data_IF_523999864854
#
_entry.id   IF_523999864854
#
_cell.length_a   1.000
_cell.length_b   1.000
_cell.length_c   1.000
_cell.angle_alpha   90.00
_cell.angle_beta   90.00
_cell.angle_gamma   90.00
#
_symmetry.space_group_name_H-M   'P 1'
#
loop_
_entity.id
_entity.type
_entity.pdbx_description
1 polymer ?
#
# COMPACT_ATOMS: atom_id res chain seq x y z
N UNK A 1 -2.42 23.36 -0.16
CA UNK A 1 -1.75 23.14 -1.20
C UNK A 1 -1.91 21.55 -1.08
N UNK A 2 -2.57 21.09 -2.34
CA UNK A 2 -2.47 19.07 -2.06
C UNK A 2 -1.11 19.24 -2.69
N UNK A 3 -0.53 18.32 -2.03
CA UNK A 3 0.75 17.91 -3.36
C UNK A 3 0.37 17.17 -4.11
N UNK A 4 1.06 17.69 -5.74
CA UNK A 4 0.44 16.44 -6.79
C UNK A 4 0.85 15.18 -6.75
N UNK A 5 1.72 14.93 -5.70
CA UNK A 5 1.92 13.07 -5.55
C UNK A 5 0.74 12.45 -4.90
N UNK A 6 -0.09 13.33 -4.35
CA UNK A 6 -1.35 12.64 -3.88
C UNK A 6 -2.40 12.22 -4.53
N UNK A 7 -2.75 13.63 -5.66
CA UNK A 7 -3.26 13.23 -7.04
C UNK A 7 -3.18 12.13 -7.88
N UNK A 8 -1.94 12.08 -8.33
CA UNK A 8 -1.05 10.94 -8.70
C UNK A 8 -1.12 9.60 -8.38
N UNK A 9 -1.20 9.59 -7.00
CA UNK A 9 -1.40 7.90 -6.62
C UNK A 9 -2.71 7.51 -6.36
N UNK A 10 -3.69 8.72 -6.38
CA UNK A 10 -4.81 8.39 -6.05
C UNK A 10 -5.67 8.26 -7.67
N UNK A 11 -5.10 8.66 -8.58
CA UNK A 11 -5.28 8.19 -9.88
C UNK A 11 -4.55 6.74 -10.14
N UNK A 12 -3.74 6.61 -9.50
CA UNK A 12 -3.39 5.23 -10.40
C UNK A 12 -4.19 4.41 -9.35
N UNK A 13 -4.28 4.26 -8.00
CA UNK A 13 -5.43 3.47 -7.81
C UNK A 13 -6.56 3.14 -8.30
N UNK A 14 -7.24 4.44 -8.59
CA UNK A 14 -8.66 4.43 -9.80
C UNK A 14 -8.04 3.74 -10.80
N UNK A 15 -7.34 4.04 -11.46
CA UNK A 15 -7.17 3.18 -13.07
C UNK A 15 -6.62 1.62 -12.59
N UNK A 16 -5.93 1.15 -11.65
CA UNK A 16 -5.75 0.19 -11.31
C UNK A 16 -6.92 -0.41 -10.86
N UNK A 17 -7.71 -0.41 -10.25
CA UNK A 17 -9.15 -0.44 -9.48
C UNK A 17 -10.07 -0.90 -11.00
N UNK A 18 -10.31 -0.18 -11.81
CA UNK A 18 -10.77 0.07 -12.72
C UNK A 18 -10.36 -0.90 -13.79
N UNK A 19 -9.18 -1.26 -13.78
CA UNK A 19 -8.67 -2.02 -14.71
C UNK A 19 -8.89 -3.61 -14.40
N UNK A 20 -8.35 -3.72 -13.12
CA UNK A 20 -9.32 -4.94 -12.03
C UNK A 20 -10.39 -5.36 -12.08
N UNK A 21 -11.04 -4.62 -12.49
CA UNK A 21 -12.77 -4.83 -12.30
C UNK A 21 -13.03 -5.56 -13.19
N UNK A 22 -12.37 -4.64 -14.45
CA UNK A 22 -12.65 -5.28 -16.43
C UNK A 22 -12.11 -6.27 -16.49
N UNK A 23 -10.93 -6.43 -15.76
CA UNK A 23 -10.56 -8.42 -16.12
C UNK A 23 -11.14 -8.97 -15.68
N UNK A 24 -11.34 -9.14 -14.19
CA UNK A 24 -12.13 -9.55 -13.19
C UNK A 24 -13.71 -10.32 -14.10
N UNK A 25 -14.09 -8.92 -14.80
CA UNK A 25 -15.45 -9.21 -15.25
C UNK A 25 -15.52 -10.21 -16.76
N UNK A 26 -14.17 -10.73 -16.99
CA UNK A 26 -14.50 -10.87 -18.46
C UNK A 26 -13.55 -12.27 -17.75
N UNK A 27 -12.57 -12.16 -17.28
CA UNK A 27 -11.72 -13.67 -16.74
C UNK A 27 -11.75 -14.10 -15.58
N UNK A 28 -12.53 -13.36 -14.93
CA UNK A 28 -12.50 -14.06 -13.65
C UNK A 28 -12.99 -15.25 -12.96
N UNK A 29 -14.03 -15.95 -14.13
CA UNK A 29 -14.52 -17.31 -13.74
C UNK A 29 -15.34 -17.31 -12.80
N UNK A 30 -15.89 -18.38 -12.14
CA UNK A 30 -17.18 -18.52 -11.47
C UNK A 30 -17.06 -17.72 -10.00
N UNK A 31 -15.07 -18.15 -9.75
CA UNK A 31 -14.79 -17.63 -8.34
C UNK A 31 -13.57 -16.74 -8.37
N UNK A 32 -13.05 -16.33 -6.94
CA UNK A 32 -11.80 -15.23 -7.51
C UNK A 32 -10.16 -16.24 -7.53
N UNK A 33 -10.48 -17.43 -7.27
CA UNK A 33 -9.73 -17.81 -7.33
C UNK A 33 -8.91 -18.41 -8.64
N UNK A 34 -10.36 -18.94 -9.67
CA UNK A 34 -9.82 -18.71 -11.18
C UNK A 34 -9.62 -17.70 -11.82
N UNK A 35 -10.49 -16.02 -11.14
CA UNK A 35 -9.48 -15.17 -11.68
C UNK A 35 -8.32 -14.88 -11.09
N UNK A 36 -7.77 -15.53 -10.24
CA UNK A 36 -6.46 -15.29 -9.73
C UNK A 36 -5.14 -15.93 -10.74
N UNK A 37 -5.85 -17.29 -10.84
CA UNK A 37 -4.73 -18.03 -11.91
C UNK A 37 -4.87 -17.66 -13.08
N UNK A 38 -5.86 -17.02 -13.84
CA UNK A 38 -6.00 -16.54 -14.96
C UNK A 38 -5.21 -15.29 -15.38
N UNK A 39 -5.64 -14.06 -14.36
CA UNK A 39 -4.19 -13.05 -14.12
C UNK A 39 -2.72 -13.34 -13.90
N UNK A 40 -2.43 -15.02 -13.57
CA UNK A 40 -1.19 -14.87 -13.56
C UNK A 40 -0.64 -16.03 -14.89
N UNK A 41 -1.82 -16.24 -15.46
CA UNK A 41 -1.42 -16.92 -17.15
C UNK A 41 -1.19 -15.80 -18.10
N UNK A 42 -2.12 -14.82 -17.81
CA UNK A 42 -1.68 -13.59 -19.13
C UNK A 42 -0.07 -13.57 -19.35
N UNK A 43 -0.30 -13.75 -20.54
CA UNK A 43 1.20 -13.65 -21.33
C UNK A 43 1.55 -12.00 -21.39
N UNK A 44 3.13 -11.73 -20.51
CA UNK A 44 2.98 -10.22 -20.78
C UNK A 44 4.08 -10.03 -21.70
N UNK A 45 4.55 -10.54 -22.92
CA UNK A 45 6.00 -10.46 -23.60
C UNK A 45 7.09 -9.28 -23.52
N UNK A 46 5.89 -7.77 -22.91
CA UNK A 46 6.68 -6.34 -22.80
C UNK A 46 6.13 -5.75 -21.92
N UNK A 47 7.18 -5.39 -21.01
CA UNK A 47 6.79 -4.66 -19.83
C UNK A 47 5.70 -3.86 -20.18
N UNK A 48 4.70 -3.41 -19.41
CA UNK A 48 3.42 -2.66 -19.74
C UNK A 48 3.70 -0.86 -19.78
N UNK A 49 4.83 -0.61 -19.18
CA UNK A 49 5.75 0.62 -19.61
C UNK A 49 5.74 0.67 -20.97
N UNK A 50 6.27 -0.14 -21.99
CA UNK A 50 6.49 0.15 -23.33
C UNK A 50 4.65 -0.12 -23.90
N UNK A 51 3.87 -0.67 -23.61
CA UNK A 51 2.70 -0.73 -24.12
C UNK A 51 1.47 0.54 -23.80
N UNK A 52 1.49 0.88 -22.76
CA UNK A 52 0.69 1.32 -21.48
C UNK A 52 0.55 2.65 -22.61
N UNK A 53 1.73 3.73 -22.81
CA UNK A 53 1.95 4.66 -22.86
C UNK A 53 1.34 5.75 -21.97
N UNK A 54 1.06 7.06 -22.32
CA UNK A 54 0.38 7.91 -20.87
C UNK A 54 -0.90 7.94 -20.91
N UNK A 55 -1.71 7.13 -21.07
CA UNK A 55 -3.14 6.24 -21.45
C UNK A 55 -3.58 6.10 -20.32
N UNK A 56 -3.15 5.44 -19.26
CA UNK A 56 -3.04 4.68 -17.77
C UNK A 56 -2.73 4.72 -17.08
N UNK A 57 -2.51 5.21 -15.60
CA UNK A 57 -1.16 4.66 -15.11
C UNK A 57 -1.51 3.62 -13.90
N UNK A 58 -2.11 2.50 -14.50
CA UNK A 58 -2.47 1.14 -13.68
C UNK A 58 -1.50 0.82 -13.78
N UNK A 59 -1.26 -0.28 -12.34
CA UNK A 59 0.42 -1.03 -12.07
C UNK A 59 -0.37 -2.22 -12.45
N UNK A 60 -1.85 -3.17 -12.51
CA UNK A 60 -2.16 -4.07 -12.52
C UNK A 60 -1.27 -5.25 -13.29
N UNK A 61 -0.39 -4.79 -14.33
CA UNK A 61 0.23 -6.11 -15.04
C UNK A 61 1.39 -5.93 -14.69
N UNK A 62 2.19 -5.24 -14.04
CA UNK A 62 3.49 -4.86 -13.62
C UNK A 62 3.17 -5.27 -12.64
N UNK A 63 2.12 -5.79 -11.54
CA UNK A 63 1.90 -6.80 -10.23
C UNK A 63 2.07 -7.95 -10.99
N UNK A 64 1.32 -8.01 -11.86
CA UNK A 64 1.37 -9.73 -12.66
C UNK A 64 2.35 -10.51 -12.89
N UNK A 65 2.82 -9.65 -13.35
CA UNK A 65 4.64 -10.18 -13.71
C UNK A 65 5.41 -10.13 -12.31
N UNK A 66 5.43 -9.42 -11.46
CA UNK A 66 6.39 -9.48 -10.22
C UNK A 66 5.50 -10.35 -9.04
N UNK A 67 4.31 -10.76 -9.20
CA UNK A 67 3.52 -12.25 -8.93
C UNK A 67 4.37 -13.26 -9.78
N UNK A 68 4.92 -13.38 -10.99
CA UNK A 68 4.84 -14.69 -11.76
C UNK A 68 6.28 -14.51 -11.32
N UNK A 69 7.34 -13.58 -11.11
CA UNK A 69 8.34 -13.98 -10.55
C UNK A 69 9.06 -14.25 -9.54
N UNK A 70 7.47 -13.72 -8.67
CA UNK A 70 7.56 -14.38 -7.06
C UNK A 70 7.28 -15.60 -6.40
N UNK A 71 7.11 -16.46 -7.82
CA UNK A 71 6.45 -17.56 -7.71
C UNK A 71 7.85 -18.52 -8.28
N UNK A 72 8.55 -17.98 -9.18
CA UNK A 72 9.69 -18.50 -9.73
C UNK A 72 10.58 -18.99 -8.35
N UNK A 73 10.55 -17.86 -7.50
CA UNK A 73 11.53 -17.84 -6.57
C UNK A 73 11.84 -18.96 -5.29
N UNK A 74 10.59 -20.10 -5.25
CA UNK A 74 10.84 -21.17 -4.57
C UNK A 74 9.81 -20.48 -3.52
N UNK A 75 9.31 -21.63 -2.43
CA UNK A 75 8.04 -20.95 -1.37
C UNK A 75 8.90 -20.51 -0.22
N UNK A 76 10.28 -20.83 0.00
CA UNK A 76 10.70 -20.06 1.08
C UNK A 76 11.09 -18.83 1.00
N UNK A 77 11.76 -18.58 -0.08
CA UNK A 77 11.83 -16.88 -0.78
C UNK A 77 10.97 -16.35 -0.88
N UNK A 78 9.96 -16.86 -1.60
CA UNK A 78 8.66 -16.17 -1.79
C UNK A 78 8.07 -15.75 -0.19
N UNK A 79 7.84 -16.54 0.43
CA UNK A 79 7.57 -16.74 1.79
C UNK A 79 7.91 -15.27 2.72
N UNK A 80 9.28 -15.56 2.58
CA UNK A 80 10.34 -14.43 3.04
C UNK A 80 9.95 -13.08 2.46
N UNK A 81 10.11 -13.07 1.65
CA UNK A 81 10.14 -11.49 0.35
C UNK A 81 8.90 -11.07 0.61
N UNK A 82 7.60 -11.96 0.59
CA UNK A 82 6.25 -10.98 0.72
C UNK A 82 5.95 -10.40 2.34
N UNK A 83 6.83 -11.30 3.08
CA UNK A 83 6.28 -10.86 4.89
C UNK A 83 7.05 -9.88 5.15
N UNK A 84 8.26 -9.23 4.44
CA UNK A 84 9.16 -8.48 4.30
C UNK A 84 8.73 -7.25 3.80
N UNK A 85 8.16 -7.31 2.74
CA UNK A 85 7.47 -6.27 2.12
C UNK A 85 6.43 -5.63 2.75
N UNK A 86 5.45 -6.73 3.52
CA UNK A 86 3.92 -6.49 3.62
C UNK A 86 4.67 -5.67 5.11
N UNK A 87 5.62 -6.19 5.69
CA UNK A 87 6.00 -5.16 6.98
C UNK A 87 6.24 -4.23 7.22
N UNK A 88 6.99 -3.80 5.84
CA UNK A 88 7.46 -2.51 5.40
C UNK A 88 6.58 -1.83 5.07
N UNK A 89 5.85 -2.03 4.43
CA UNK A 89 4.33 -1.04 4.03
C UNK A 89 3.74 -1.00 4.89
N UNK A 90 2.92 -1.65 6.32
CA UNK A 90 2.74 -1.51 7.11
C UNK A 90 2.97 -0.42 8.01
N UNK A 91 4.69 -0.47 8.01
CA UNK A 91 5.57 0.45 9.51
C UNK A 91 5.56 1.83 8.46
N UNK A 92 5.32 1.86 7.38
CA UNK A 92 5.29 2.90 6.52
C UNK A 92 3.93 3.71 6.62
N UNK A 93 2.55 2.94 6.52
CA UNK A 93 1.34 3.54 6.45
C UNK A 93 1.51 3.75 7.96
N UNK A 94 1.46 3.17 9.02
CA UNK A 94 1.28 3.37 10.45
C UNK A 94 2.42 4.59 10.85
N UNK A 95 3.48 4.95 10.36
CA UNK A 95 4.12 6.06 10.89
C UNK A 95 3.11 7.28 9.84
N UNK A 96 3.07 7.81 8.55
CA UNK A 96 2.75 8.63 7.93
C UNK A 96 0.66 8.60 8.62
N UNK A 97 0.63 7.58 9.47
CA UNK A 97 -0.93 7.72 9.80
C UNK A 97 -1.18 8.75 10.84
N UNK A 98 -1.59 9.95 10.55
CA UNK A 98 -2.18 10.71 11.97
C UNK A 98 -2.85 10.11 13.49
N UNK A 99 -1.99 10.58 14.41
CA UNK A 99 -2.54 10.00 15.53
C UNK A 99 -3.65 10.25 16.16
N UNK A 100 -4.60 11.51 15.35
CA UNK A 100 -6.05 11.66 15.48
C UNK A 100 -7.01 10.26 14.91
N UNK A 101 -6.86 10.32 13.92
CA UNK A 101 -7.40 8.78 12.86
C UNK A 101 -7.47 7.41 13.94
N UNK A 102 -6.33 7.19 14.09
CA UNK A 102 -6.18 6.22 15.12
C UNK A 102 -6.54 6.12 16.28
N UNK A 103 -7.45 7.25 17.33
CA UNK A 103 -7.42 7.30 18.39
C UNK A 103 -8.91 7.21 17.65
N UNK A 104 -9.69 7.56 16.61
CA UNK A 104 -11.01 7.39 16.40
C UNK A 104 -11.75 5.99 15.79
N UNK A 105 -10.33 5.11 15.14
CA UNK A 105 -10.29 3.64 15.05
C UNK A 105 -10.06 2.36 16.12
N UNK A 106 -9.32 3.28 17.08
CA UNK A 106 -8.93 1.91 18.87
C UNK A 106 -10.53 2.13 19.04
N UNK A 107 -11.51 3.11 19.14
CA UNK A 107 -13.14 3.24 20.06
C UNK A 107 -13.50 2.06 18.92
N UNK A 108 -13.63 1.59 17.57
CA UNK A 108 -14.37 1.01 16.38
C UNK A 108 -13.74 -0.62 16.27
N UNK A 109 -12.73 -0.53 17.23
CA UNK A 109 -11.97 -2.42 17.54
C UNK A 109 -11.60 -2.62 15.88
N UNK A 110 -10.68 -3.14 15.48
CA UNK A 110 -10.41 -4.37 14.21
C UNK A 110 -9.66 -4.10 13.42
N UNK A 111 -9.02 -2.92 13.27
CA UNK A 111 -8.14 -2.65 11.93
C UNK A 111 -6.81 -3.16 12.61
N UNK A 112 -5.68 -4.33 11.58
CA UNK A 112 -4.62 -4.49 11.84
C UNK A 112 -3.60 -3.70 11.65
N UNK A 113 -4.38 -2.76 11.22
CA UNK A 113 -2.98 -0.95 11.30
C UNK A 113 -3.07 -0.72 12.99
N UNK A 114 -3.99 -0.95 13.69
CA UNK A 114 -4.24 -0.12 15.18
C UNK A 114 -3.17 -0.90 16.05
N UNK A 115 -3.51 -2.21 15.66
CA UNK A 115 -2.25 -3.74 16.12
C UNK A 115 -1.09 -3.41 15.88
N UNK A 116 -0.32 -2.93 14.98
CA UNK A 116 0.96 -2.77 14.45
C UNK A 116 1.55 -1.45 14.60
N UNK A 117 0.86 -0.21 14.51
CA UNK A 117 0.55 0.81 15.29
C UNK A 117 0.85 0.78 16.97
N UNK A 118 0.42 0.06 17.49
CA UNK A 118 0.29 -0.06 18.36
C UNK A 118 1.85 -0.51 19.50
N UNK A 119 2.56 -2.13 18.34
CA UNK A 119 2.92 -2.39 18.32
C UNK A 119 4.56 -1.62 18.05
N UNK A 120 4.30 -0.92 17.64
CA UNK A 120 5.51 0.33 16.83
C UNK A 120 5.86 1.50 18.37
N UNK A 121 4.50 1.69 18.68
CA UNK A 121 4.75 2.39 19.70
C UNK A 121 5.21 1.76 21.38
N UNK A 122 4.97 0.45 21.29
CA UNK A 122 5.94 -0.35 22.59
C UNK A 122 7.39 -0.26 22.07
N UNK A 123 7.44 -0.45 20.89
CA UNK A 123 8.83 -0.87 20.69
C UNK A 123 9.73 0.29 20.69
N UNK A 124 8.83 1.72 20.58
CA UNK A 124 10.00 3.05 20.30
C UNK A 124 10.34 3.60 18.99
N UNK A 125 9.47 2.60 17.96
CA UNK A 125 10.02 2.91 16.86
C UNK A 125 9.58 3.96 15.63
N UNK A 126 8.47 4.60 16.76
CA UNK A 126 8.35 6.08 15.93
C UNK A 126 8.96 7.22 16.25
N UNK A 127 9.34 7.44 15.22
CA UNK A 127 9.93 9.13 15.28
C UNK A 127 8.98 9.84 16.24
N UNK A 128 9.10 10.33 17.42
CA UNK A 128 8.78 10.98 17.58
C UNK A 128 8.37 12.24 17.32
N UNK A 129 7.58 12.96 16.27
CA UNK A 129 6.87 13.85 15.71
C UNK A 129 6.11 14.86 17.01
N UNK A 130 6.12 14.36 18.23
CA UNK A 130 5.39 14.69 19.35
C UNK A 130 6.25 16.09 19.97
N UNK A 131 7.67 16.42 19.82
CA UNK A 131 8.38 17.31 20.53
C UNK A 131 8.29 18.88 20.31
N UNK A 132 7.73 19.02 18.61
CA UNK A 132 7.88 20.44 18.29
C UNK A 132 6.94 21.44 18.21
N UNK A 133 5.44 21.09 19.00
CA UNK A 133 4.82 22.03 19.71
C UNK A 133 5.10 22.38 20.66
N UNK A 134 5.60 22.01 21.72
CA UNK A 134 6.15 22.49 23.31
C UNK A 134 7.20 23.24 23.33
N UNK A 135 8.44 23.41 22.39
CA UNK A 135 9.13 24.66 22.39
C UNK A 135 8.79 25.27 22.06
N UNK A 136 7.85 25.48 20.91
CA UNK A 136 7.19 26.86 20.19
C UNK A 136 5.89 27.56 20.98
N UNK A 137 5.44 26.90 22.47
CA UNK A 137 4.83 27.35 23.43
C UNK A 137 5.26 28.62 23.95
N UNK A 138 6.88 27.65 24.42
CA UNK A 138 7.31 28.31 25.72
C UNK A 138 8.52 29.70 25.57
N UNK A 139 8.44 30.23 23.91
CA UNK A 139 9.34 31.38 24.04
C UNK A 139 8.70 32.54 23.72
N UNK A 140 6.97 32.90 23.73
CA UNK A 140 6.42 33.67 23.60
C UNK A 140 6.01 33.94 25.08
N UNK A 141 6.75 34.09 26.27
CA UNK A 141 6.13 34.90 27.58
C UNK A 141 7.67 35.21 28.25
N UNK A 142 7.67 36.61 27.59
CA UNK A 142 8.16 37.49 28.49
C UNK A 142 8.09 39.17 27.57
N UNK A 143 7.60 39.97 28.15
CA UNK A 143 7.71 41.28 28.44
C UNK A 143 7.60 42.35 27.16
#
# INVERSE_FOLDING_TARGET
MMSEVSGISKQRLKDTNSEAQRFFSVYGGQDLGQGCINILEVNTPVKPVHVKGNRSMSVLFDACMLAKEIQDLGPKIKWKVTSKVCVELLSYATNRSRAKAHVQQLTKGGELITFVWLLMAQFGLKEHAWVETRTKAKLNLNK
#
